data_IF_241137668766
#
_entry.id   IF_241137668766
#
_cell.length_a   1.000
_cell.length_b   1.000
_cell.length_c   1.000
_cell.angle_alpha   90.00
_cell.angle_beta   90.00
_cell.angle_gamma   90.00
#
_symmetry.space_group_name_H-M   'P 1'
#
loop_
_entity.id
_entity.type
_entity.pdbx_description
1 polymer ?
#
# COMPACT_ATOMS: atom_id res chain seq x y z
N UNK A 1 31.66 -6.01 -3.78
CA UNK A 1 31.84 -4.67 -2.62
C UNK A 1 30.01 -4.55 -3.16
N UNK A 2 29.58 -4.44 -2.14
CA UNK A 2 27.89 -4.14 -2.00
C UNK A 2 27.54 -2.58 -2.06
N UNK A 3 27.17 -2.12 -3.42
CA UNK A 3 27.06 -0.93 -2.89
C UNK A 3 26.10 -0.36 -2.17
N UNK A 4 26.25 0.69 -1.49
CA UNK A 4 25.39 1.19 -0.33
C UNK A 4 24.05 1.20 -1.07
N UNK A 5 22.74 0.85 -0.37
CA UNK A 5 21.45 1.23 -1.69
C UNK A 5 21.53 2.56 -0.78
N UNK A 6 20.89 3.94 -1.41
CA UNK A 6 21.42 4.91 -0.85
C UNK A 6 19.82 5.37 -0.34
N UNK A 7 19.22 5.83 0.93
CA UNK A 7 17.71 6.21 1.18
C UNK A 7 17.17 6.93 0.35
N UNK A 8 15.69 6.53 0.12
CA UNK A 8 15.12 7.03 -0.85
C UNK A 8 14.61 8.55 -0.63
N UNK A 9 15.70 9.45 -0.60
CA UNK A 9 15.35 10.81 -0.46
C UNK A 9 14.24 11.78 -0.75
N UNK A 10 14.02 11.37 -1.74
CA UNK A 10 13.03 12.22 -2.83
C UNK A 10 11.28 11.85 -2.57
N UNK A 11 11.61 10.33 -1.92
CA UNK A 11 10.46 9.76 -1.51
C UNK A 11 9.76 10.38 0.25
N UNK A 12 11.14 10.58 1.08
CA UNK A 12 11.07 10.56 2.28
C UNK A 12 10.65 12.07 2.36
N UNK A 13 11.13 13.35 1.31
CA UNK A 13 10.40 14.36 1.27
C UNK A 13 9.60 14.66 0.94
N UNK A 14 9.13 13.89 0.05
CA UNK A 14 7.52 13.80 -0.27
C UNK A 14 6.37 13.13 0.51
N UNK A 15 6.83 11.95 1.18
CA UNK A 15 6.05 11.71 2.30
C UNK A 15 5.59 12.76 3.26
N UNK A 16 6.70 13.33 3.82
CA UNK A 16 6.84 14.41 4.27
C UNK A 16 6.11 15.33 4.07
N UNK A 17 5.97 15.81 3.11
CA UNK A 17 5.15 17.47 2.14
C UNK A 17 3.47 16.38 2.59
N UNK A 18 3.66 15.15 2.12
CA UNK A 18 2.27 14.78 2.56
C UNK A 18 1.75 14.48 3.89
N UNK A 19 2.52 13.89 4.56
CA UNK A 19 2.09 14.31 6.16
C UNK A 19 1.41 15.76 6.43
N UNK A 20 2.73 16.31 6.57
CA UNK A 20 2.06 17.92 6.78
C UNK A 20 1.05 18.70 5.91
N UNK A 21 0.74 17.81 4.19
CA UNK A 21 -0.55 18.55 3.72
C UNK A 21 -1.72 17.74 4.64
N UNK A 22 -1.47 16.49 4.85
CA UNK A 22 -2.68 15.54 5.56
C UNK A 22 -3.11 16.03 7.08
N UNK A 23 -2.05 16.60 7.73
CA UNK A 23 -2.05 17.46 8.88
C UNK A 23 -3.13 18.66 9.25
N UNK A 24 -2.83 19.61 7.82
CA UNK A 24 -3.36 20.60 7.49
C UNK A 24 -4.72 20.38 7.59
N UNK A 25 -4.80 19.09 5.75
CA UNK A 25 -6.09 19.35 5.71
C UNK A 25 -7.58 18.44 6.75
N UNK A 26 -6.67 17.74 7.90
CA UNK A 26 -7.52 17.24 9.01
C UNK A 26 -7.39 17.80 10.05
N UNK A 27 -6.45 19.19 10.44
CA UNK A 27 -6.85 19.57 11.41
C UNK A 27 -6.90 21.25 11.45
N UNK A 28 -6.93 21.92 10.38
CA UNK A 28 -6.92 22.75 9.87
C UNK A 28 -5.88 23.83 10.31
N UNK A 29 -5.89 25.28 10.21
CA UNK A 29 -4.92 25.58 10.99
C UNK A 29 -5.06 26.32 12.30
N UNK A 30 -5.84 26.04 12.97
CA UNK A 30 -6.38 26.23 14.39
C UNK A 30 -6.50 25.35 15.44
N UNK A 31 -5.83 24.61 16.22
CA UNK A 31 -6.07 23.60 16.99
C UNK A 31 -6.86 23.97 18.26
N UNK A 32 -7.56 23.35 18.21
CA UNK A 32 -8.84 23.24 19.53
C UNK A 32 -7.95 23.63 20.60
N UNK A 33 -8.62 24.60 21.52
CA UNK A 33 -8.35 25.18 22.22
C UNK A 33 -8.42 24.45 24.28
N UNK A 34 -9.36 23.46 23.64
CA UNK A 34 -9.50 22.31 24.44
C UNK A 34 -9.56 20.84 23.92
N UNK A 35 -8.35 20.17 24.10
CA UNK A 35 -7.78 18.55 23.46
C UNK A 35 -8.96 17.96 24.19
N UNK A 36 -10.45 17.56 23.82
CA UNK A 36 -10.77 16.13 24.16
C UNK A 36 -10.53 15.01 23.32
N UNK A 37 -10.33 13.79 24.08
CA UNK A 37 -10.62 12.86 22.47
C UNK A 37 -11.66 12.44 21.35
N UNK A 38 -12.41 12.86 22.05
CA UNK A 38 -13.80 12.89 21.33
C UNK A 38 -14.03 13.89 20.39
N UNK A 39 -13.38 15.42 20.47
CA UNK A 39 -13.16 16.08 19.45
C UNK A 39 -12.35 16.04 18.50
N UNK A 40 -10.93 15.22 18.39
CA UNK A 40 -9.52 15.04 18.23
C UNK A 40 -10.06 13.59 17.06
N UNK A 41 -10.78 12.90 17.45
CA UNK A 41 -10.82 11.57 16.71
C UNK A 41 -11.19 11.39 14.92
N UNK A 42 -12.31 12.61 14.77
CA UNK A 42 -12.71 12.71 13.55
C UNK A 42 -11.37 13.09 12.50
N UNK A 43 -10.70 14.17 13.16
CA UNK A 43 -9.80 14.66 12.11
C UNK A 43 -8.53 13.85 12.45
N UNK A 44 -8.24 13.06 13.37
CA UNK A 44 -7.48 11.58 13.56
C UNK A 44 -7.49 11.05 12.28
N UNK A 45 -8.84 10.12 11.90
CA UNK A 45 -9.25 9.00 11.02
C UNK A 45 -8.86 10.19 9.71
N UNK A 46 -9.31 11.54 9.53
CA UNK A 46 -9.21 11.97 8.25
C UNK A 46 -7.73 12.32 7.59
N UNK A 47 -7.09 12.47 9.10
CA UNK A 47 -5.45 12.28 8.61
C UNK A 47 -4.91 10.63 8.42
N UNK A 48 -5.28 9.64 9.29
CA UNK A 48 -4.75 8.23 8.59
C UNK A 48 -5.39 8.11 7.47
N UNK A 49 -6.34 8.44 7.02
CA UNK A 49 -7.36 8.65 5.25
C UNK A 49 -6.70 8.83 4.88
N UNK A 50 -6.24 10.64 4.59
CA UNK A 50 -5.00 10.93 3.48
C UNK A 50 -4.23 10.48 3.84
N UNK A 51 -3.17 10.30 4.70
CA UNK A 51 -2.20 9.42 4.65
C UNK A 51 -1.94 7.95 3.78
N UNK A 52 -2.72 6.94 4.03
CA UNK A 52 -3.15 5.74 3.34
C UNK A 52 -3.46 6.02 2.24
N UNK A 53 -3.98 7.31 1.79
CA UNK A 53 -4.06 7.42 0.35
C UNK A 53 -3.18 7.60 -0.27
N UNK A 54 -1.75 8.29 0.13
CA UNK A 54 -0.69 8.76 -0.35
C UNK A 54 0.05 7.79 -0.64
N UNK A 55 -0.23 6.70 0.59
CA UNK A 55 0.68 5.79 0.53
C UNK A 55 0.36 4.42 -0.49
N UNK A 56 -0.88 4.45 -0.38
CA UNK A 56 -1.39 3.45 -1.47
C UNK A 56 -1.97 3.53 -3.11
N UNK A 57 -2.14 4.85 -3.34
CA UNK A 57 -2.06 5.84 -4.48
C UNK A 57 -1.12 6.46 -5.03
N UNK A 58 -0.91 7.66 -4.81
CA UNK A 58 0.36 8.51 -4.68
C UNK A 58 1.82 7.77 -5.16
N UNK A 59 1.86 7.15 -4.32
CA UNK A 59 3.38 6.41 -4.20
C UNK A 59 3.54 5.10 -5.42
N UNK A 60 2.57 4.28 -5.84
CA UNK A 60 2.68 3.40 -6.59
C UNK A 60 1.89 4.33 -8.09
N UNK A 61 1.42 4.99 -7.88
CA UNK A 61 1.60 5.67 -9.46
C UNK A 61 2.66 6.56 -9.79
N UNK A 62 3.28 7.36 -8.89
CA UNK A 62 4.46 7.85 -9.03
C UNK A 62 5.74 7.23 -9.29
N UNK A 63 5.33 5.72 -8.83
CA UNK A 63 6.26 4.94 -9.35
C UNK A 63 6.31 4.19 -10.75
N UNK A 64 5.67 4.04 -11.05
CA UNK A 64 4.99 3.51 -12.26
C UNK A 64 4.93 4.41 -13.40
N UNK A 65 5.00 5.52 -13.09
CA UNK A 65 5.33 6.61 -13.69
C UNK A 65 6.75 6.86 -14.12
N UNK A 66 7.22 6.34 -13.75
CA UNK A 66 9.18 6.31 -13.65
C UNK A 66 9.24 5.05 -15.20
N UNK A 67 10.29 5.66 -15.41
CA UNK A 67 11.00 4.89 -16.62
C UNK A 67 12.40 4.26 -16.24
N UNK A 68 12.77 4.45 -15.14
CA UNK A 68 13.72 3.91 -14.61
C UNK A 68 14.30 2.19 -14.56
N UNK A 69 14.60 1.48 -15.28
CA UNK A 69 15.25 0.07 -15.18
C UNK A 69 15.94 -0.52 -14.26
N UNK A 70 17.26 0.36 -13.54
CA UNK A 70 17.72 -0.37 -12.89
C UNK A 70 17.46 -0.48 -11.46
N UNK A 71 17.46 -1.73 -10.80
CA UNK A 71 17.00 -1.88 -9.55
C UNK A 71 15.75 -1.85 -9.32
N UNK A 72 14.74 -1.46 -9.92
CA UNK A 72 13.34 -1.38 -9.91
C UNK A 72 12.96 -1.98 -8.72
N UNK A 73 13.39 -3.23 -8.35
CA UNK A 73 12.72 -4.16 -7.74
C UNK A 73 13.36 -3.88 -5.93
N UNK A 74 14.49 -3.62 -6.01
CA UNK A 74 15.33 -3.04 -4.53
C UNK A 74 14.69 -2.33 -4.17
N UNK A 75 14.69 -1.18 -4.84
CA UNK A 75 13.78 0.17 -4.79
C UNK A 75 12.44 0.57 -4.30
N UNK A 76 11.95 -0.24 -4.83
CA UNK A 76 10.06 -0.46 -4.46
C UNK A 76 10.20 -1.31 -3.27
N UNK A 77 10.72 -2.76 -3.13
CA UNK A 77 11.15 -3.04 -1.38
C UNK A 77 11.40 -1.66 -0.39
N UNK A 78 12.60 -1.06 -0.65
CA UNK A 78 13.00 -0.11 0.18
C UNK A 78 12.10 1.06 0.37
N UNK A 79 11.56 1.60 -0.49
CA UNK A 79 10.13 2.49 -0.81
C UNK A 79 8.92 1.95 0.13
N UNK A 80 8.38 0.87 0.04
CA UNK A 80 7.80 0.35 0.67
C UNK A 80 8.09 0.06 2.34
N UNK A 81 9.21 -0.37 2.88
CA UNK A 81 9.67 -0.37 4.06
C UNK A 81 9.80 0.99 4.76
N UNK A 82 10.03 2.25 4.24
CA UNK A 82 10.11 3.38 4.46
C UNK A 82 8.92 3.77 4.39
N UNK A 83 7.80 3.26 3.61
CA UNK A 83 6.27 4.04 3.95
C UNK A 83 5.99 2.96 5.44
N UNK A 84 6.01 2.36 5.05
CA UNK A 84 5.48 1.54 6.34
C UNK A 84 6.27 1.48 7.99
N UNK A 85 7.51 2.08 8.10
CA UNK A 85 8.17 2.76 9.06
C UNK A 85 7.42 4.11 9.22
N UNK A 86 7.31 5.10 8.46
CA UNK A 86 6.51 6.17 8.50
C UNK A 86 5.38 6.18 9.01
N UNK A 87 4.76 4.96 8.66
CA UNK A 87 3.00 4.92 8.94
C UNK A 87 3.14 4.80 10.62
N UNK A 88 3.86 3.88 10.94
CA UNK A 88 3.95 3.15 12.11
C UNK A 88 4.62 4.68 13.25
N UNK A 89 5.25 5.25 12.95
CA UNK A 89 5.62 6.57 13.03
C UNK A 89 4.71 7.46 13.28
N UNK A 90 3.55 7.34 12.75
CA UNK A 90 2.60 8.16 12.72
C UNK A 90 1.32 7.60 13.51
N UNK A 91 1.12 5.85 13.45
CA UNK A 91 -0.38 5.64 14.03
C UNK A 91 0.45 5.24 15.58
N UNK A 92 1.34 4.94 15.95
CA UNK A 92 1.72 4.74 17.34
C UNK A 92 1.15 5.94 18.52
N UNK A 93 1.68 7.30 17.90
CA UNK A 93 1.44 8.49 18.83
C UNK A 93 -0.06 8.50 18.73
N UNK A 94 -0.67 8.87 17.48
CA UNK A 94 -2.59 9.32 17.36
C UNK A 94 -2.76 8.22 18.28
N UNK A 95 -2.38 6.72 18.65
CA UNK A 95 -2.75 6.15 19.63
C UNK A 95 -3.31 6.89 21.08
N UNK A 96 -2.38 7.38 21.19
CA UNK A 96 -2.69 8.57 23.09
C UNK A 96 -3.92 9.49 22.74
N UNK A 97 -3.80 10.02 21.62
CA UNK A 97 -5.15 10.78 21.36
C UNK A 97 -6.67 10.11 20.85
N UNK A 98 -6.93 9.16 20.97
CA UNK A 98 -7.76 8.15 20.04
C UNK A 98 -8.38 7.17 21.43
N UNK A 99 -9.17 6.79 21.22
CA UNK A 99 -10.05 5.70 22.28
C UNK A 99 -9.93 4.37 21.80
N UNK A 100 -9.16 4.38 21.16
CA UNK A 100 -8.71 2.70 20.64
C UNK A 100 -8.23 1.81 21.22
N UNK A 101 -8.23 0.40 21.48
CA UNK A 101 -7.55 -0.25 22.08
C UNK A 101 -6.43 -0.53 21.15
N UNK A 102 -5.45 -1.44 21.53
CA UNK A 102 -3.95 -1.75 21.43
C UNK A 102 -4.58 -2.91 19.80
N UNK A 103 -5.59 -3.45 20.21
CA UNK A 103 -5.34 -4.66 18.89
C UNK A 103 -6.44 -3.96 17.89
N UNK A 104 -7.31 -2.82 18.07
CA UNK A 104 -7.65 -1.89 17.17
C UNK A 104 -6.42 -1.18 15.91
N UNK A 105 -5.50 -0.66 17.32
CA UNK A 105 -4.23 0.01 16.18
C UNK A 105 -3.62 -1.00 15.34
N UNK A 106 -3.30 -2.28 16.27
CA UNK A 106 -2.80 -3.33 15.70
C UNK A 106 -3.14 -3.86 14.12
N UNK A 107 -4.51 -3.99 14.16
CA UNK A 107 -5.69 -4.18 13.06
C UNK A 107 -5.40 -3.32 11.88
N UNK A 108 -5.10 -1.78 11.97
CA UNK A 108 -5.47 -0.85 11.39
C UNK A 108 -3.97 -0.76 10.74
N UNK A 109 -2.65 -0.82 11.87
CA UNK A 109 -1.16 -1.37 11.19
C UNK A 109 -1.08 -2.10 10.19
N UNK A 110 -1.61 -3.36 10.38
CA UNK A 110 -1.31 -4.46 9.50
C UNK A 110 -1.86 -4.24 8.09
N UNK A 111 -3.51 -4.13 8.28
CA UNK A 111 -4.05 -3.70 7.11
C UNK A 111 -3.77 -2.75 6.09
N UNK A 112 -2.87 -1.61 6.86
CA UNK A 112 -1.84 -0.80 5.46
C UNK A 112 -0.53 -1.30 5.08
N UNK A 113 0.14 -2.24 6.02
CA UNK A 113 1.09 -3.25 5.39
C UNK A 113 0.76 -3.95 4.11
N UNK A 114 -0.37 -4.85 4.70
CA UNK A 114 -0.83 -5.76 3.66
C UNK A 114 -0.95 -5.14 2.41
N UNK A 115 -2.03 -4.17 2.31
CA UNK A 115 -2.04 -3.37 0.79
C UNK A 115 -0.95 -3.06 0.65
N UNK A 116 0.06 -2.66 1.30
CA UNK A 116 1.59 -1.51 1.05
C UNK A 116 2.26 -2.84 0.53
N UNK A 117 2.21 -4.32 1.03
CA UNK A 117 2.70 -5.35 0.60
C UNK A 117 2.65 -5.71 -1.05
N UNK A 118 0.93 -5.65 -1.26
CA UNK A 118 -0.14 -5.96 -2.58
C UNK A 118 0.45 -4.95 -3.49
N UNK A 119 0.12 -3.86 -3.54
CA UNK A 119 1.08 -2.32 -4.71
C UNK A 119 2.64 -2.74 -4.66
N UNK A 120 3.09 -3.46 -3.48
CA UNK A 120 4.73 -3.67 -3.79
C UNK A 120 4.80 -4.87 -5.27
N UNK A 121 4.12 -5.92 -4.58
CA UNK A 121 3.77 -6.93 -5.49
C UNK A 121 3.39 -6.20 -7.56
N UNK A 122 2.32 -5.88 -7.23
CA UNK A 122 1.74 -5.48 -8.48
C UNK A 122 2.49 -4.35 -9.17
N UNK A 123 3.57 -3.57 -8.32
CA UNK A 123 5.01 -3.14 -8.97
C UNK A 123 5.95 -3.68 -10.05
N UNK A 124 6.67 -4.62 -8.46
CA UNK A 124 7.16 -5.48 -9.44
C UNK A 124 7.36 -6.25 -10.48
N UNK A 125 6.00 -7.04 -10.13
CA UNK A 125 5.14 -7.85 -11.78
C UNK A 125 5.23 -6.50 -12.44
N UNK A 126 4.97 -5.01 -12.82
CA UNK A 126 4.68 -4.36 -14.27
C UNK A 126 6.09 -3.97 -14.50
N UNK A 127 7.38 -4.02 -13.18
CA UNK A 127 8.08 -3.37 -13.91
C UNK A 127 8.79 -4.69 -14.62
N UNK A 128 8.53 -6.03 -14.46
CA UNK A 128 9.33 -7.31 -15.31
C UNK A 128 8.81 -7.09 -17.18
N UNK A 129 7.33 -6.25 -17.17
CA UNK A 129 6.35 -6.71 -18.61
C UNK A 129 7.03 -5.37 -19.52
N UNK A 130 7.21 -4.37 -18.66
CA UNK A 130 8.25 -3.19 -19.67
C UNK A 130 6.96 -2.74 -20.97
N UNK A 131 5.92 -2.95 -20.56
CA UNK A 131 4.87 -2.54 -21.72
C UNK A 131 3.84 -1.55 -20.98
N UNK A 132 3.66 -0.49 -21.71
CA UNK A 132 2.60 0.75 -21.25
C UNK A 132 1.59 0.48 -20.92
N UNK A 133 0.58 -0.70 -21.94
CA UNK A 133 -0.56 -0.73 -21.58
C UNK A 133 -0.19 -1.69 -19.98
N UNK A 134 0.93 -2.65 -19.76
CA UNK A 134 0.93 -3.65 -18.85
C UNK A 134 0.77 -2.28 -17.42
N UNK A 135 2.05 -1.03 -17.67
CA UNK A 135 1.73 0.11 -16.58
C UNK A 135 0.60 0.38 -16.01
N UNK A 136 -0.70 0.82 -17.37
CA UNK A 136 -1.77 1.26 -17.31
C UNK A 136 -2.60 0.72 -16.70
N UNK A 137 -2.52 -0.68 -16.85
CA UNK A 137 -3.17 -2.01 -16.29
C UNK A 137 -2.73 -2.12 -14.50
N UNK A 138 -1.58 -2.14 -14.14
CA UNK A 138 -0.89 -2.10 -13.06
C UNK A 138 -1.24 -1.00 -12.12
N UNK A 139 -1.52 0.16 -12.83
CA UNK A 139 -2.08 1.50 -12.18
C UNK A 139 -2.99 1.56 -11.85
N UNK A 140 -4.52 0.94 -12.61
CA UNK A 140 -5.46 0.29 -12.15
C UNK A 140 -6.00 -0.68 -11.17
N UNK A 141 -4.95 -1.49 -11.29
CA UNK A 141 -5.01 -2.47 -10.38
C UNK A 141 -4.29 -1.56 -9.35
N UNK A 142 -3.36 -1.18 -8.80
CA UNK A 142 -3.09 -0.19 -7.26
C UNK A 142 -4.54 0.49 -7.08
N UNK A 143 -5.07 1.47 -8.04
CA UNK A 143 -6.13 2.22 -7.64
C UNK A 143 -7.50 0.74 -6.82
N UNK A 144 -8.02 0.03 -7.65
CA UNK A 144 -8.92 -0.74 -7.40
C UNK A 144 -8.55 -1.67 -5.98
N UNK A 145 -7.40 -1.99 -5.89
CA UNK A 145 -6.79 -2.61 -4.16
C UNK A 145 -7.15 -1.62 -3.18
N UNK A 146 -6.99 -0.28 -3.79
CA UNK A 146 -6.62 0.90 -2.63
C UNK A 146 -8.33 1.17 -2.33
N UNK A 147 -9.04 1.11 -3.56
CA UNK A 147 -10.45 1.68 -3.60
C UNK A 147 -11.69 0.85 -2.82
N UNK A 148 -10.60 -0.68 -2.67
CA UNK A 148 -11.47 -1.92 -2.90
C UNK A 148 -12.69 -2.40 -4.24
N UNK A 149 -12.71 -3.11 -4.59
CA UNK A 149 -13.25 -4.04 -5.92
C UNK A 149 -14.81 -3.96 -5.74
N UNK A 150 -15.14 -4.15 -4.64
CA UNK A 150 -16.66 -3.92 -4.37
C UNK A 150 -17.45 -2.49 -4.74
N UNK A 151 -16.58 -1.42 -4.98
CA UNK A 151 -17.11 -0.19 -4.79
C UNK A 151 -17.65 -0.01 -6.95
N UNK A 152 -16.59 -0.33 -7.34
CA UNK A 152 -16.86 -0.33 -9.22
C UNK A 152 -17.91 -1.50 -9.32
N UNK A 153 -17.86 -2.33 -8.95
CA UNK A 153 -18.57 -3.35 -9.04
C UNK A 153 -19.96 -2.96 -8.88
N UNK A 154 -20.30 -2.40 -7.76
CA UNK A 154 -21.86 -1.84 -7.31
C UNK A 154 -22.15 -0.80 -8.05
N UNK A 155 -21.27 -0.09 -8.51
CA UNK A 155 -21.43 0.99 -9.53
C UNK A 155 -21.80 0.25 -11.06
N UNK A 156 -21.02 -0.48 -11.81
CA UNK A 156 -22.02 -1.06 -12.53
C UNK A 156 -23.06 -2.34 -12.83
N UNK A 157 -23.66 -2.36 -11.53
CA UNK A 157 -24.91 -2.68 -10.82
C UNK A 157 -24.11 -4.32 -10.90
N UNK A 158 -22.94 -4.81 -10.36
CA UNK A 158 -22.72 -5.95 -10.19
C UNK A 158 -22.71 -6.33 -8.46
N UNK A 159 -23.86 -7.08 -8.43
CA UNK A 159 -24.04 -7.15 -6.89
C UNK A 159 -23.47 -8.49 -6.50
N UNK A 160 -22.44 -8.79 -5.58
CA UNK A 160 -21.82 -10.14 -5.98
C UNK A 160 -22.75 -10.75 -4.38
N UNK A 161 -24.14 -11.14 -4.97
CA UNK A 161 -25.32 -11.84 -4.45
C UNK A 161 -24.98 -13.22 -4.42
N UNK A 162 -23.98 -14.07 -4.89
CA UNK A 162 -24.04 -15.09 -5.18
C UNK A 162 -22.01 -15.92 -5.40
N UNK A 163 -21.25 -15.21 -4.31
CA UNK A 163 -20.17 -15.56 -3.78
C UNK A 163 -20.29 -16.20 -2.41
N UNK A 164 -20.02 -17.70 -2.52
CA UNK A 164 -20.55 -18.92 -1.77
C UNK A 164 -19.42 -18.62 -0.56
N UNK A 165 -17.95 -18.30 -0.73
CA UNK A 165 -16.98 -18.39 -0.10
C UNK A 165 -16.87 -17.26 -0.04
N UNK A 166 -16.81 -16.80 1.88
CA UNK A 166 -16.67 -15.79 2.60
C UNK A 166 -15.13 -15.07 2.56
N UNK A 167 -14.40 -16.33 2.22
CA UNK A 167 -12.61 -15.42 1.10
C UNK A 167 -12.82 -14.66 0.57
N UNK A 168 -13.60 -14.87 -0.47
CA UNK A 168 -13.38 -14.00 -1.62
C UNK A 168 -14.37 -12.71 -1.59
N UNK A 169 -15.34 -12.94 -0.77
CA UNK A 169 -16.14 -11.91 -0.02
C UNK A 169 -15.61 -10.86 0.86
N UNK A 170 -14.49 -11.41 1.51
CA UNK A 170 -13.59 -10.50 1.95
C UNK A 170 -12.28 -10.03 1.38
N UNK A 171 -11.84 -10.45 0.38
CA UNK A 171 -11.14 -9.97 -0.31
C UNK A 171 -11.48 -8.63 -1.58
N UNK A 172 -12.84 -9.26 -1.85
CA UNK A 172 -13.99 -7.85 -2.53
C UNK A 172 -13.88 -6.30 -1.95
N UNK A 173 -14.17 -6.69 -0.05
CA UNK A 173 -14.81 -5.60 0.66
C UNK A 173 -13.58 -4.31 1.09
N UNK A 174 -12.68 -4.99 1.02
CA UNK A 174 -11.01 -4.22 1.62
C UNK A 174 -10.62 -3.18 0.49
N UNK A 175 -9.38 -2.48 1.56
CA UNK A 175 -8.51 -1.43 1.06
C UNK A 175 -9.12 -0.59 1.86
N UNK A 176 -8.79 1.19 1.31
CA UNK A 176 -9.25 2.19 2.37
C UNK A 176 -11.27 2.29 2.71
N UNK A 177 -12.41 1.45 2.36
CA UNK A 177 -13.59 1.36 2.86
C UNK A 177 -13.34 0.51 4.27
N UNK A 178 -12.45 -1.01 4.23
CA UNK A 178 -11.83 -1.88 5.60
C UNK A 178 -11.45 -0.68 6.14
N UNK A 179 -10.10 0.23 5.92
CA UNK A 179 -9.94 1.09 6.69
C UNK A 179 -10.71 1.99 7.65
N UNK A 180 -11.34 2.51 6.74
CA UNK A 180 -12.72 3.45 7.34
C UNK A 180 -13.63 2.68 8.18
N UNK A 181 -13.84 1.79 7.83
CA UNK A 181 -15.22 0.82 8.75
C UNK A 181 -14.45 0.76 10.17
N UNK A 182 -13.16 0.13 10.19
CA UNK A 182 -11.99 -0.40 11.35
C UNK A 182 -11.85 1.09 12.10
N UNK A 183 -11.95 2.06 11.34
CA UNK A 183 -11.44 3.41 12.15
C UNK A 183 -12.76 3.32 12.67
N UNK A 184 -14.45 3.59 12.29
CA UNK A 184 -15.44 3.99 12.40
C UNK A 184 -16.07 3.03 13.66
N UNK A 185 -15.47 2.01 13.87
CA UNK A 185 -16.12 1.72 14.85
C UNK A 185 -15.39 1.67 16.73
N UNK A 186 -16.79 1.70 17.60
CA UNK A 186 -16.14 2.42 18.80
C UNK A 186 -15.07 2.06 19.48
N UNK A 187 -14.63 2.33 20.83
CA UNK A 187 -13.57 2.15 21.45
C UNK A 187 -13.96 0.11 22.05
N UNK A 188 -14.06 -0.78 21.37
CA UNK A 188 -14.35 -1.72 20.86
C UNK A 188 -13.11 -2.63 20.72
N UNK A 189 -13.24 -3.75 21.38
CA UNK A 189 -12.26 -5.05 20.68
C UNK A 189 -12.41 -5.08 18.90
N UNK A 190 -11.49 -5.74 19.00
CA UNK A 190 -11.83 -6.23 17.33
C UNK A 190 -12.59 -7.61 17.36
N UNK A 191 -13.84 -7.54 16.34
CA UNK A 191 -14.50 -8.88 16.33
C UNK A 191 -13.36 -9.76 15.18
N UNK A 192 -13.96 -10.90 16.31
CA UNK A 192 -13.26 -12.41 15.22
C UNK A 192 -13.22 -12.27 13.91
N UNK A 193 -14.23 -12.06 13.19
CA UNK A 193 -14.47 -11.80 11.71
C UNK A 193 -14.08 -10.73 11.17
N UNK A 194 -13.52 -9.70 11.73
CA UNK A 194 -12.01 -8.60 11.49
C UNK A 194 -11.19 -9.25 11.36
N UNK A 195 -10.51 -10.19 12.25
CA UNK A 195 -9.03 -10.54 11.98
C UNK A 195 -9.15 -11.81 10.85
N UNK A 196 -10.28 -12.27 10.59
CA UNK A 196 -10.33 -13.08 9.30
C UNK A 196 -10.16 -12.74 8.30
N UNK A 197 -11.22 -11.52 8.25
CA UNK A 197 -10.62 -10.85 7.07
C UNK A 197 -9.74 -10.22 6.37
N UNK A 198 -9.12 -9.73 7.39
CA UNK A 198 -7.34 -9.52 7.65
C UNK A 198 -6.45 -10.34 7.45
N UNK A 199 -6.72 -11.57 7.52
CA UNK A 199 -5.88 -12.71 7.41
C UNK A 199 -6.23 -13.24 6.17
N UNK A 200 -7.22 -13.27 5.42
CA UNK A 200 -7.56 -13.52 4.15
C UNK A 200 -7.49 -12.53 3.15
N UNK A 201 -7.36 -11.15 3.53
CA UNK A 201 -6.36 -9.92 3.39
C UNK A 201 -5.04 -10.35 2.73
N UNK A 202 -4.24 -10.46 3.86
CA UNK A 202 -3.41 -10.50 4.13
C UNK A 202 -2.41 -11.91 3.13
N UNK A 203 -3.05 -13.31 3.14
CA UNK A 203 -3.04 -14.47 2.40
C UNK A 203 -3.02 -13.90 0.82
N UNK A 204 -4.27 -12.92 0.49
CA UNK A 204 -4.08 -12.55 -0.91
C UNK A 204 -3.39 -11.18 -1.96
N UNK A 205 -2.81 -10.46 -0.66
CA UNK A 205 -1.50 -9.59 -0.91
C UNK A 205 -0.23 -10.28 -0.91
N UNK A 206 -0.37 -10.88 0.09
CA UNK A 206 0.97 -11.76 0.31
C UNK A 206 1.53 -12.36 -1.04
N UNK A 207 0.56 -13.01 -1.47
CA UNK A 207 0.56 -14.06 -2.38
C UNK A 207 1.05 -13.17 -3.67
N UNK A 208 0.59 -12.02 -3.88
CA UNK A 208 0.44 -11.23 -4.83
C UNK A 208 1.66 -10.47 -4.58
N UNK A 209 2.34 -10.52 -3.27
CA UNK A 209 3.81 -9.78 -3.51
C UNK A 209 4.84 -10.61 -3.95
N UNK A 210 4.47 -11.91 -3.65
CA UNK A 210 5.62 -12.92 -3.59
C UNK A 210 5.64 -13.10 -5.22
N UNK A 211 4.27 -13.37 -5.44
CA UNK A 211 4.18 -13.75 -6.93
C UNK A 211 4.85 -12.51 -8.29
N UNK A 212 4.21 -10.98 -7.72
CA UNK A 212 4.83 -10.26 -8.36
C UNK A 212 6.76 -9.86 -8.58
N UNK A 213 6.98 -10.22 -7.39
CA UNK A 213 8.85 -10.56 -7.11
C UNK A 213 9.60 -11.26 -7.91
N UNK A 214 8.80 -12.57 -7.47
CA UNK A 214 9.06 -13.79 -8.30
C UNK A 214 9.03 -13.17 -9.85
N UNK A 215 8.43 -12.78 -10.43
CA UNK A 215 7.84 -12.57 -12.05
C UNK A 215 8.96 -11.85 -12.14
N UNK A 216 9.40 -10.41 -11.19
CA UNK A 216 10.36 -9.89 -11.72
C UNK A 216 11.72 -10.03 -11.47
N UNK A 217 12.13 -10.82 -10.54
CA UNK A 217 13.16 -11.68 -10.21
C UNK A 217 13.52 -12.45 -11.80
N UNK A 218 12.97 -13.16 -12.04
CA UNK A 218 12.63 -14.04 -13.84
C UNK A 218 13.04 -13.19 -14.38
N UNK A 219 12.51 -12.09 -14.82
CA UNK A 219 12.70 -11.24 -15.92
C UNK A 219 13.45 -10.48 -15.85
N UNK A 220 14.58 -10.44 -14.62
CA UNK A 220 15.91 -9.74 -14.80
C UNK A 220 17.26 -10.30 -14.66
N UNK A 221 16.93 -11.76 -14.23
CA UNK A 221 18.23 -13.02 -14.41
C UNK A 221 18.01 -13.00 -16.30
N UNK A 222 17.21 -13.31 -17.06
CA UNK A 222 16.73 -13.95 -18.15
C UNK A 222 17.46 -12.13 -18.99
N UNK A 223 17.12 -10.82 -18.66
CA UNK A 223 17.83 -9.54 -19.15
C UNK A 223 19.69 -9.80 -18.86
N UNK A 224 20.34 -10.33 -17.80
CA UNK A 224 21.63 -10.53 -17.28
C UNK A 224 21.83 -11.53 -18.24
N UNK A 225 21.36 -12.54 -18.16
CA UNK A 225 22.40 -13.83 -19.19
C UNK A 225 22.19 -13.40 -20.44
N UNK A 226 21.23 -12.52 -21.39
CA UNK A 226 21.14 -12.42 -22.61
C UNK A 226 22.76 -11.25 -22.82
N UNK A 227 22.51 -10.23 -21.77
CA UNK A 227 23.74 -9.18 -21.71
C UNK A 227 24.87 -10.16 -21.89
N UNK A 228 25.18 -10.87 -21.01
CA UNK A 228 26.42 -12.10 -20.73
C UNK A 228 27.07 -12.53 -22.31
N UNK A 229 26.02 -13.19 -22.75
CA UNK A 229 25.49 -13.99 -24.15
C UNK A 229 25.92 -12.99 -25.51
N UNK A 230 26.04 -11.82 -25.23
CA UNK A 230 26.52 -10.93 -26.50
C UNK A 230 27.79 -10.49 -26.13
N UNK A 231 28.55 -10.17 -24.90
CA UNK A 231 29.21 -9.58 -24.52
C UNK A 231 30.47 -10.92 -24.24
N UNK A 232 30.21 -12.39 -24.74
CA UNK A 232 30.95 -13.52 -25.11
C UNK A 232 31.03 -13.69 -26.44
N UNK A 233 29.93 -13.07 -27.20
CA UNK A 233 30.12 -13.53 -28.84
C UNK A 233 30.69 -11.95 -29.16
N UNK A 234 31.28 -10.87 -28.72
CA UNK A 234 31.98 -10.03 -29.29
C UNK A 234 33.81 -9.93 -29.02
N UNK A 235 33.87 -11.12 -28.32
CA UNK A 235 35.42 -11.70 -27.86
C UNK A 235 36.37 -12.67 -28.95
N UNK A 236 35.17 -13.07 -29.05
CA UNK A 236 35.67 -14.61 -30.24
C UNK A 236 35.34 -14.11 -31.68
N UNK A 237 35.30 -13.00 -32.13
CA UNK A 237 35.35 -12.54 -33.47
C UNK A 237 36.64 -11.39 -33.98
#
# INVERSE_FOLDING_TARGET
MSEAIEPPRGLVIAAGGWIIFSAITSFGFQLPLHPSPSSLTPSIRMLLLTCAVGMMIAWPLVRLSQTSRDRMIIRTIVDALTLAFLWQLIIWPLRLGTPWPIERTLLLDLLVIILLAGSAGIIAAASALQSSLVRGIAMICCILLTVGLQIPLAAIGFTPMGISSVFLANIFQGGVPSLLSCMNSPASLPESSEWESLVAYGIFNGALCLVGLAFAAIASALTSAQANQVASGRRAG
#
